data_IF_122597528341
#
_entry.id   IF_122597528341
#
_cell.length_a   1.000
_cell.length_b   1.000
_cell.length_c   1.000
_cell.angle_alpha   90.00
_cell.angle_beta   90.00
_cell.angle_gamma   90.00
#
_symmetry.space_group_name_H-M   'P 1'
#
loop_
_entity.id
_entity.type
_entity.pdbx_description
1 polymer ?
#
# COMPACT_ATOMS: atom_id res chain seq x y z
N UNK A 1 -6.14 33.35 -26.87
CA UNK A 1 -6.10 33.31 -25.14
C UNK A 1 -5.44 31.76 -24.40
N UNK A 2 -4.08 31.69 -24.61
CA UNK A 2 -3.08 30.60 -23.79
C UNK A 2 -3.87 30.29 -22.42
N UNK A 3 -4.65 29.05 -22.18
CA UNK A 3 -4.98 28.65 -21.53
C UNK A 3 -3.62 28.29 -20.07
N UNK A 4 -3.66 29.11 -18.89
CA UNK A 4 -2.48 28.75 -18.22
C UNK A 4 -2.12 27.15 -17.88
N UNK A 5 -0.99 27.25 -18.08
CA UNK A 5 -0.36 25.70 -17.88
C UNK A 5 -0.46 25.15 -16.22
N UNK A 6 -0.66 24.53 -16.16
CA UNK A 6 -0.56 24.17 -14.48
C UNK A 6 0.54 24.26 -13.46
N UNK A 7 0.57 25.14 -12.61
CA UNK A 7 1.85 26.09 -11.93
C UNK A 7 2.45 25.07 -11.66
N UNK A 8 3.54 24.84 -11.60
CA UNK A 8 4.91 23.93 -10.97
C UNK A 8 4.58 23.79 -9.63
N UNK A 9 3.85 22.40 -9.45
CA UNK A 9 4.42 22.00 -7.71
C UNK A 9 5.61 22.59 -6.89
N UNK A 10 5.02 23.97 -5.62
CA UNK A 10 6.09 23.95 -5.25
C UNK A 10 6.66 22.52 -4.59
N UNK A 11 7.88 22.97 -5.07
CA UNK A 11 9.25 22.21 -4.71
C UNK A 11 9.52 22.90 -3.47
N UNK A 12 9.41 22.45 -2.44
CA UNK A 12 9.96 22.65 -1.10
C UNK A 12 11.12 21.82 -0.90
N UNK A 13 12.69 22.80 -0.79
CA UNK A 13 13.86 22.09 -0.52
C UNK A 13 14.08 21.53 0.61
N UNK A 14 13.21 21.73 1.36
CA UNK A 14 13.26 21.30 2.96
C UNK A 14 12.00 20.42 3.39
N UNK A 15 11.31 19.74 2.03
CA UNK A 15 10.75 18.51 2.80
C UNK A 15 12.18 17.40 2.30
N UNK A 16 12.52 16.90 3.94
CA UNK A 16 13.27 16.07 4.07
C UNK A 16 11.68 14.63 4.03
N UNK A 17 12.39 13.64 2.96
CA UNK A 17 11.71 12.45 2.93
C UNK A 17 12.10 11.58 4.11
N UNK A 18 12.01 10.87 4.88
CA UNK A 18 11.88 9.66 5.79
C UNK A 18 11.37 8.94 5.64
N UNK A 19 11.93 8.03 5.57
CA UNK A 19 11.94 6.50 5.50
C UNK A 19 10.74 6.00 6.63
N UNK A 20 9.37 5.44 6.28
CA UNK A 20 8.51 5.01 7.13
C UNK A 20 9.15 3.50 7.74
N UNK A 21 9.91 2.66 7.32
CA UNK A 21 10.57 1.57 7.92
C UNK A 21 11.94 1.25 6.79
N UNK A 22 13.10 1.00 8.17
CA UNK A 22 14.41 0.93 7.74
C UNK A 22 14.53 -0.80 8.23
N UNK A 23 14.98 -1.64 7.50
CA UNK A 23 15.68 -2.79 8.26
C UNK A 23 17.61 -2.30 8.40
N UNK A 24 17.43 -3.03 9.92
CA UNK A 24 18.93 -2.93 10.20
C UNK A 24 19.28 -4.97 10.09
N UNK A 25 20.45 -4.53 9.36
CA UNK A 25 21.50 -6.22 9.21
C UNK A 25 21.79 -6.36 10.76
N UNK A 26 22.16 -6.00 11.31
CA UNK A 26 23.06 -6.16 12.61
C UNK A 26 24.02 -6.22 12.25
N UNK A 27 24.83 -5.29 12.03
CA UNK A 27 26.01 -5.37 11.41
C UNK A 27 27.35 -4.91 12.34
N UNK A 28 26.79 -4.53 13.41
CA UNK A 28 27.62 -4.15 15.08
C UNK A 28 27.09 -5.59 15.77
N UNK A 29 26.03 -5.71 16.15
CA UNK A 29 25.61 -6.52 17.54
C UNK A 29 25.16 -7.53 16.95
N UNK A 30 25.31 -8.26 15.25
CA UNK A 30 24.58 -9.27 15.21
C UNK A 30 23.08 -9.50 14.92
N UNK A 31 22.54 -8.33 15.42
CA UNK A 31 20.67 -8.54 16.08
C UNK A 31 20.23 -7.66 14.77
N UNK A 32 19.55 -8.55 13.85
CA UNK A 32 18.73 -8.12 12.97
C UNK A 32 17.58 -7.35 13.00
N UNK A 33 17.29 -6.16 13.28
CA UNK A 33 15.78 -5.53 13.44
C UNK A 33 15.13 -4.58 11.84
N UNK A 34 13.96 -4.28 12.36
CA UNK A 34 12.83 -3.71 11.82
C UNK A 34 12.67 -2.07 12.18
N UNK A 35 13.08 -1.25 11.98
CA UNK A 35 12.83 -0.12 13.00
C UNK A 35 11.66 1.08 11.89
N UNK A 36 11.03 1.60 12.65
CA UNK A 36 9.48 2.26 12.19
C UNK A 36 10.13 3.88 12.79
N UNK A 37 9.24 4.69 11.82
CA UNK A 37 10.10 6.28 12.18
C UNK A 37 8.61 6.75 13.10
N UNK A 38 7.24 6.03 13.18
CA UNK A 38 6.66 5.92 13.59
C UNK A 38 6.10 5.22 14.73
N UNK A 39 5.44 5.37 15.88
CA UNK A 39 4.70 4.16 16.95
C UNK A 39 3.69 3.47 16.37
N UNK A 40 3.49 2.36 16.32
CA UNK A 40 2.68 1.53 16.57
C UNK A 40 1.13 1.96 16.14
N UNK A 41 0.50 2.73 16.83
CA UNK A 41 -0.54 3.20 16.33
C UNK A 41 -0.67 4.39 16.32
N UNK A 42 0.36 5.09 15.44
CA UNK A 42 0.45 6.45 14.66
C UNK A 42 -0.54 6.54 13.39
N UNK A 43 -0.89 5.77 12.86
CA UNK A 43 -1.39 5.24 11.72
C UNK A 43 -1.73 4.07 11.06
N UNK A 44 -2.78 3.64 10.51
CA UNK A 44 -3.21 2.40 10.34
C UNK A 44 -1.89 1.74 9.18
N UNK A 45 -1.54 2.58 8.46
CA UNK A 45 -0.44 1.94 7.85
C UNK A 45 0.58 1.35 8.13
N UNK A 46 1.46 1.78 9.30
CA UNK A 46 1.86 1.60 9.86
C UNK A 46 2.22 -0.03 10.80
N UNK A 47 0.64 -0.30 10.78
CA UNK A 47 0.12 -1.52 11.45
C UNK A 47 0.16 -2.53 10.59
N UNK A 48 -0.09 -2.20 9.08
CA UNK A 48 0.39 -3.49 8.09
C UNK A 48 1.67 -3.60 7.61
N UNK A 49 2.43 -2.39 8.34
CA UNK A 49 4.03 -2.73 8.12
C UNK A 49 5.02 -3.79 9.05
N UNK A 50 4.12 -3.09 10.48
CA UNK A 50 4.35 -3.97 11.34
C UNK A 50 3.91 -4.88 11.04
N UNK A 51 2.94 -5.81 10.70
CA UNK A 51 2.49 -7.11 10.08
C UNK A 51 3.20 -7.89 9.30
N UNK A 52 4.19 -7.26 8.25
CA UNK A 52 4.91 -7.49 7.08
C UNK A 52 5.87 -7.35 7.81
N UNK A 53 6.73 -6.61 8.87
CA UNK A 53 8.23 -6.87 9.48
C UNK A 53 8.34 -7.94 10.38
N UNK A 54 7.05 -8.29 11.21
CA UNK A 54 7.07 -9.20 12.03
C UNK A 54 7.30 -10.97 11.14
N UNK A 55 6.41 -10.93 10.19
CA UNK A 55 6.88 -12.02 8.97
C UNK A 55 7.91 -11.93 8.31
N UNK A 56 8.33 -10.91 7.64
CA UNK A 56 9.63 -10.59 7.49
C UNK A 56 10.95 -11.18 8.53
N UNK A 57 10.53 -11.02 9.57
CA UNK A 57 11.86 -11.69 10.71
C UNK A 57 11.76 -12.38 11.16
N UNK A 58 10.34 -13.02 11.23
CA UNK A 58 10.21 -14.31 11.47
C UNK A 58 10.32 -15.76 9.80
N UNK A 59 10.46 -15.45 8.62
CA UNK A 59 10.79 -15.82 7.95
C UNK A 59 12.34 -15.98 7.52
N UNK A 60 13.03 -14.89 8.06
CA UNK A 60 14.60 -15.00 7.94
C UNK A 60 15.17 -15.83 8.76
N UNK A 61 14.26 -16.26 9.71
CA UNK A 61 15.24 -17.34 10.69
C UNK A 61 14.82 -19.02 10.50
N UNK A 62 16.30 -19.21 9.69
CA UNK A 62 16.05 -20.92 9.07
C UNK A 62 15.54 -22.17 10.45
N UNK A 63 14.72 -22.38 9.73
CA UNK A 63 13.89 -23.34 10.30
C UNK A 63 13.04 -24.66 9.88
N UNK A 64 13.53 -25.98 10.33
CA UNK A 64 13.19 -26.81 10.02
C UNK A 64 11.59 -27.33 9.76
N UNK A 65 10.80 -26.27 10.26
CA UNK A 65 9.67 -26.86 10.08
C UNK A 65 8.65 -25.19 9.73
N UNK A 66 7.92 -24.82 8.66
CA UNK A 66 7.33 -23.60 8.43
C UNK A 66 6.39 -23.16 9.73
N UNK A 67 6.58 -22.00 9.88
CA UNK A 67 5.62 -21.32 11.18
C UNK A 67 4.36 -21.47 10.50
N UNK A 68 3.17 -22.05 10.84
CA UNK A 68 2.24 -22.43 10.33
C UNK A 68 1.13 -21.55 11.09
N UNK A 69 1.41 -20.85 12.52
CA UNK A 69 0.89 -20.03 12.38
C UNK A 69 0.74 -18.78 12.02
N UNK A 70 2.09 -18.29 11.25
CA UNK A 70 1.99 -17.54 10.06
C UNK A 70 1.40 -17.09 8.96
N UNK A 71 0.79 -18.70 8.55
CA UNK A 71 0.36 -18.59 7.32
C UNK A 71 -0.97 -18.96 7.24
N UNK A 72 -1.75 -18.68 8.19
CA UNK A 72 -3.22 -18.75 8.79
C UNK A 72 -3.83 -17.38 8.90
N UNK A 73 -2.93 -16.54 9.72
CA UNK A 73 -3.64 -15.04 10.08
C UNK A 73 -2.87 -14.03 9.64
N UNK A 74 -1.72 -13.87 9.71
CA UNK A 74 -1.22 -12.80 9.19
C UNK A 74 -1.07 -11.98 7.99
N UNK A 75 -2.35 -12.31 6.93
CA UNK A 75 -2.56 -10.93 5.99
C UNK A 75 -1.81 -11.12 4.78
N UNK A 76 -2.18 -12.42 4.22
CA UNK A 76 -1.93 -12.65 2.59
C UNK A 76 -2.76 -11.69 1.76
N UNK A 77 -4.23 -12.14 2.44
CA UNK A 77 -5.19 -11.41 1.40
C UNK A 77 -5.70 -10.04 2.48
N UNK A 78 -5.20 -9.14 1.82
CA UNK A 78 -5.95 -7.50 2.60
C UNK A 78 -6.91 -6.94 1.69
N UNK A 79 -8.30 -7.06 2.08
CA UNK A 79 -9.02 -6.33 1.21
C UNK A 79 -9.22 -4.94 1.99
N UNK A 80 -9.35 -3.98 0.67
CA UNK A 80 -9.90 -2.41 0.85
C UNK A 80 -11.03 -2.19 1.05
N UNK A 81 -11.63 -2.36 1.85
CA UNK A 81 -12.94 -1.69 1.09
C UNK A 81 -13.49 -0.43 1.09
N UNK A 82 -13.40 0.25 -0.11
CA UNK A 82 -14.25 1.22 -0.73
C UNK A 82 -15.84 1.27 -0.78
N UNK A 83 -15.95 2.69 0.06
CA UNK A 83 -17.66 2.68 0.23
C UNK A 83 -17.72 3.96 -0.70
N UNK A 84 -19.00 3.70 -1.56
CA UNK A 84 -19.15 5.33 -2.51
C UNK A 84 -20.37 5.33 -2.06
N UNK A 85 -20.60 6.77 -1.19
CA UNK A 85 -22.09 7.35 -0.92
C UNK A 85 -22.22 8.34 -2.19
N UNK A 86 -23.43 8.75 -1.84
CA UNK A 86 -23.94 10.02 -2.40
C UNK A 86 -24.13 9.75 -4.03
N UNK A 87 -24.08 8.82 -4.68
CA UNK A 87 -24.01 8.15 -6.27
C UNK A 87 -25.21 8.98 -7.05
N UNK A 88 -26.56 9.38 -6.10
CA UNK A 88 -27.22 9.62 -6.99
C UNK A 88 -27.51 11.37 -6.01
N UNK A 89 -26.96 11.53 -5.27
CA UNK A 89 -27.34 12.97 -4.38
C UNK A 89 -26.20 13.61 -4.54
N UNK A 90 -25.14 13.79 -5.07
CA UNK A 90 -23.85 14.57 -5.22
C UNK A 90 -24.13 15.92 -5.87
N UNK A 91 -23.79 16.56 -5.19
CA UNK A 91 -23.58 18.02 -5.44
C UNK A 91 -23.25 18.47 -7.28
N UNK A 92 -23.30 19.16 -8.05
CA UNK A 92 -22.70 19.07 -9.82
C UNK A 92 -21.78 19.08 -9.92
N UNK A 93 -20.55 19.72 -8.96
CA UNK A 93 -19.32 20.16 -8.77
C UNK A 93 -18.42 18.57 -8.92
N UNK A 94 -19.10 17.58 -7.81
CA UNK A 94 -18.82 16.77 -7.93
C UNK A 94 -19.46 15.22 -8.25
N UNK A 95 -20.54 15.63 -8.88
CA UNK A 95 -21.83 14.33 -9.60
C UNK A 95 -20.82 13.40 -10.68
N UNK A 96 -21.02 11.95 -10.10
CA UNK A 96 -20.35 11.31 -11.25
C UNK A 96 -21.47 11.06 -12.84
N UNK A 97 -20.62 11.12 -13.63
CA UNK A 97 -21.18 11.02 -14.86
C UNK A 97 -21.11 9.62 -15.50
N UNK A 98 -22.18 9.07 -16.22
CA UNK A 98 -21.91 8.00 -17.14
C UNK A 98 -20.29 7.78 -17.55
N UNK A 99 -19.81 8.72 -18.34
CA UNK A 99 -18.05 8.46 -18.55
C UNK A 99 -17.45 8.17 -17.59
N UNK A 100 -17.15 8.58 -16.54
CA UNK A 100 -16.43 8.50 -15.53
C UNK A 100 -16.83 6.97 -15.06
N UNK A 101 -17.85 6.39 -14.77
CA UNK A 101 -18.53 5.14 -14.45
C UNK A 101 -17.74 3.84 -15.46
N UNK A 102 -17.95 4.31 -16.57
CA UNK A 102 -17.15 3.42 -18.23
C UNK A 102 -15.44 3.39 -17.42
N UNK A 103 -15.32 5.20 -17.54
CA UNK A 103 -13.76 4.86 -17.13
C UNK A 103 -12.68 3.81 -15.75
N UNK A 104 -13.88 3.96 -14.95
CA UNK A 104 -13.92 3.57 -13.63
C UNK A 104 -13.80 1.83 -14.27
N UNK A 105 -14.86 1.18 -14.75
CA UNK A 105 -15.10 0.19 -15.06
C UNK A 105 -14.26 -0.45 -16.06
N UNK A 106 -13.49 0.09 -17.47
CA UNK A 106 -12.36 -0.21 -17.76
C UNK A 106 -10.86 -0.33 -17.59
N UNK A 107 -11.01 0.87 -16.48
CA UNK A 107 -9.59 0.49 -15.36
C UNK A 107 -10.10 -0.80 -14.33
N UNK A 108 -10.90 -1.28 -14.07
CA UNK A 108 -11.42 -2.04 -13.04
C UNK A 108 -10.70 -3.66 -13.92
N UNK A 109 -11.42 -3.54 -14.85
CA UNK A 109 -11.42 -4.68 -16.07
C UNK A 109 -9.61 -4.85 -16.63
N UNK A 110 -8.88 -3.46 -16.81
CA UNK A 110 -7.76 -3.90 -17.07
C UNK A 110 -6.51 -4.33 -15.90
N UNK A 111 -7.10 -4.22 -14.78
CA UNK A 111 -6.43 -4.32 -13.56
C UNK A 111 -6.77 -6.04 -13.36
N UNK A 112 -7.22 -6.21 -13.22
CA UNK A 112 -8.01 -7.83 -13.39
C UNK A 112 -7.54 -8.57 -14.06
N UNK A 113 -7.30 -8.02 -15.39
CA UNK A 113 -7.08 -8.86 -16.71
C UNK A 113 -5.40 -9.10 -16.69
N UNK A 114 -4.57 -7.85 -16.09
CA UNK A 114 -3.35 -7.92 -15.45
C UNK A 114 -2.66 -8.71 -14.68
N UNK A 115 -3.08 -9.02 -13.59
CA UNK A 115 -3.21 -10.10 -12.53
C UNK A 115 -3.60 -11.43 -13.12
N UNK A 116 -4.57 -11.66 -14.14
CA UNK A 116 -4.55 -13.26 -14.90
C UNK A 116 -3.36 -13.48 -15.58
N UNK A 117 -2.71 -12.13 -16.00
CA UNK A 117 -1.75 -12.71 -17.11
C UNK A 117 -0.67 -12.88 -16.51
N UNK A 118 0.23 -12.25 -15.42
CA UNK A 118 1.34 -11.80 -14.82
C UNK A 118 1.10 -13.47 -13.50
N UNK A 119 -0.20 -14.03 -13.16
CA UNK A 119 -0.19 -14.77 -12.31
C UNK A 119 -0.49 -16.90 -12.69
N UNK A 120 0.13 -16.57 -14.01
CA UNK A 120 0.36 -18.34 -14.64
C UNK A 120 1.75 -18.40 -15.23
N UNK A 121 2.76 -18.69 -13.94
CA UNK A 121 3.96 -19.06 -14.82
C UNK A 121 4.42 -20.16 -13.12
N UNK A 122 3.79 -20.91 -13.12
CA UNK A 122 3.90 -22.79 -12.18
C UNK A 122 4.01 -23.38 -13.30
#
# INVERSE_FOLDING_TARGET
>A
AFADLPQQQNYNPNEQYQSLVIEDVGGIDGIKRVLFAYGASSHWSVHLLLMDAVRYLLSSVPRKEPLKALEFDIGYNRWVHVDIDDIFVANPDSQLYPSDVKATGELWLTHSLVELTEGQYL
#
